data_IF_362499329602
#
_entry.id   IF_362499329602
#
_cell.length_a   1.000
_cell.length_b   1.000
_cell.length_c   1.000
_cell.angle_alpha   90.00
_cell.angle_beta   90.00
_cell.angle_gamma   90.00
#
_symmetry.space_group_name_H-M   'P 1'
#
loop_
_entity.id
_entity.type
_entity.pdbx_description
1 polymer ?
#
# COMPACT_ATOMS: atom_id res chain seq x y z
N UNK A 1 -34.76 20.58 48.72
CA UNK A 1 -33.25 20.44 48.81
C UNK A 1 -32.41 19.39 48.17
N UNK A 2 -31.70 20.11 47.25
CA UNK A 2 -29.93 19.67 47.67
C UNK A 2 -30.19 18.46 47.36
N UNK A 3 -29.19 17.50 46.15
CA UNK A 3 -27.82 18.17 45.86
C UNK A 3 -27.50 18.22 44.69
N UNK A 4 -26.95 18.99 43.96
CA UNK A 4 -26.03 19.44 42.64
C UNK A 4 -25.16 18.37 42.71
N UNK A 5 -24.69 17.73 41.81
CA UNK A 5 -23.33 17.06 41.19
C UNK A 5 -22.79 17.02 39.60
N UNK A 6 -22.46 18.15 39.38
CA UNK A 6 -21.92 18.75 38.36
C UNK A 6 -20.42 17.99 38.05
N UNK A 7 -20.00 16.68 37.51
CA UNK A 7 -18.60 16.48 36.82
C UNK A 7 -18.50 16.77 35.26
N UNK A 8 -17.84 17.89 35.34
CA UNK A 8 -17.20 18.04 34.06
C UNK A 8 -15.84 16.75 33.66
N UNK A 9 -15.61 16.46 32.71
CA UNK A 9 -14.27 16.55 32.29
C UNK A 9 -14.32 14.94 31.55
N UNK A 10 -14.43 15.03 30.12
CA UNK A 10 -13.51 13.29 29.45
C UNK A 10 -14.23 13.47 28.00
N UNK A 11 -13.75 14.65 27.52
CA UNK A 11 -13.48 14.43 25.91
C UNK A 11 -12.85 13.29 25.41
N UNK A 12 -13.52 12.43 24.55
CA UNK A 12 -13.20 11.34 24.27
C UNK A 12 -13.72 11.59 22.60
N UNK A 13 -12.95 12.31 21.83
CA UNK A 13 -12.84 12.25 20.34
C UNK A 13 -13.11 10.97 20.32
N UNK A 14 -13.68 10.15 19.98
CA UNK A 14 -14.26 8.97 18.73
C UNK A 14 -13.65 9.12 17.63
N UNK A 15 -11.79 9.14 17.45
CA UNK A 15 -11.53 9.16 16.21
C UNK A 15 -11.98 7.77 15.19
N UNK A 16 -12.58 7.34 14.30
CA UNK A 16 -13.00 6.84 13.31
C UNK A 16 -11.89 5.66 13.02
N UNK A 17 -11.84 4.88 13.95
CA UNK A 17 -10.91 3.66 13.69
C UNK A 17 -11.77 3.11 12.14
N UNK A 18 -11.06 3.35 10.88
CA UNK A 18 -11.91 3.13 9.58
C UNK A 18 -11.28 1.67 9.73
N UNK A 19 -12.12 0.87 9.92
CA UNK A 19 -12.04 -0.80 9.43
C UNK A 19 -12.32 -0.77 8.12
N UNK A 20 -10.56 -0.65 7.54
CA UNK A 20 -10.59 -1.48 6.55
C UNK A 20 -10.59 -2.99 6.81
N UNK A 21 -11.54 -3.61 6.58
CA UNK A 21 -12.00 -5.09 6.41
C UNK A 21 -11.15 -5.02 5.21
N UNK A 22 -10.14 -5.44 5.01
CA UNK A 22 -9.69 -6.16 3.90
C UNK A 22 -9.92 -7.93 4.16
N UNK A 23 -11.00 -8.00 3.26
CA UNK A 23 -11.91 -9.45 3.51
C UNK A 23 -11.10 -10.07 2.68
N UNK A 24 -9.66 -10.97 3.83
CA UNK A 24 -9.31 -11.90 2.82
C UNK A 24 -9.84 -13.43 3.25
N UNK A 25 -10.85 -13.19 4.33
CA UNK A 25 -11.56 -14.60 4.47
C UNK A 25 -12.85 -14.46 3.07
N UNK A 26 -12.53 -15.13 2.15
CA UNK A 26 -13.54 -15.79 1.61
C UNK A 26 -12.89 -16.17 -0.23
N UNK A 27 -11.97 -16.79 -0.24
CA UNK A 27 -10.82 -17.18 -1.51
C UNK A 27 -10.84 -18.52 -1.41
N UNK A 28 -11.73 -19.25 -0.39
CA UNK A 28 -11.52 -20.62 -0.14
C UNK A 28 -12.84 -20.57 -0.87
N UNK A 29 -13.20 -21.52 -2.42
CA UNK A 29 -13.94 -21.64 -2.66
C UNK A 29 -15.25 -20.93 -3.60
N UNK A 30 -14.77 -20.60 -4.52
CA UNK A 30 -15.62 -20.47 -5.98
C UNK A 30 -15.72 -19.93 -7.29
N UNK A 31 -15.76 -20.93 -8.20
CA UNK A 31 -15.57 -21.08 -9.19
C UNK A 31 -15.17 -19.82 -10.67
N UNK A 32 -14.23 -20.03 -11.40
CA UNK A 32 -13.75 -19.57 -12.34
C UNK A 32 -14.99 -18.42 -13.27
N UNK A 33 -15.82 -18.21 -12.68
CA UNK A 33 -16.86 -17.35 -14.18
C UNK A 33 -17.04 -15.98 -13.46
N UNK A 34 -16.66 -15.65 -11.73
CA UNK A 34 -17.12 -14.59 -11.06
C UNK A 34 -15.82 -13.50 -11.02
N UNK A 35 -14.79 -13.51 -11.14
CA UNK A 35 -13.67 -12.71 -10.70
C UNK A 35 -13.49 -11.30 -11.43
N UNK A 36 -14.76 -11.49 -12.69
CA UNK A 36 -14.63 -10.22 -13.53
C UNK A 36 -15.97 -9.29 -12.46
N UNK A 37 -16.64 -9.69 -11.90
CA UNK A 37 -17.67 -8.73 -10.95
C UNK A 37 -17.77 -8.35 -9.76
N UNK A 38 -16.43 -8.41 -9.13
CA UNK A 38 -16.02 -7.51 -7.76
C UNK A 38 -14.97 -6.67 -7.47
N UNK A 39 -14.68 -6.15 -8.61
CA UNK A 39 -14.15 -4.40 -8.53
C UNK A 39 -14.98 -3.33 -8.55
N UNK A 40 -16.11 -3.33 -8.13
CA UNK A 40 -16.36 -2.13 -8.06
C UNK A 40 -15.77 -1.18 -7.69
N UNK A 41 -15.20 -0.67 -8.71
CA UNK A 41 -14.46 0.43 -9.10
C UNK A 41 -15.02 1.80 -7.44
N UNK A 42 -14.08 1.81 -6.53
CA UNK A 42 -15.04 2.79 -5.42
C UNK A 42 -13.85 3.66 -6.14
N UNK A 43 -14.49 5.02 -7.13
CA UNK A 43 -13.83 5.84 -7.08
C UNK A 43 -12.71 6.85 -6.37
N UNK A 44 -11.99 5.81 -5.47
CA UNK A 44 -11.06 6.84 -4.35
C UNK A 44 -10.40 7.95 -5.13
N UNK A 45 -10.96 9.32 -4.23
CA UNK A 45 -10.74 10.58 -4.73
C UNK A 45 -9.16 10.42 -5.42
N UNK A 46 -9.06 11.15 -6.53
CA UNK A 46 -7.82 10.96 -6.99
C UNK A 46 -6.44 11.69 -5.89
N UNK A 47 -5.27 11.26 -5.56
CA UNK A 47 -4.74 12.17 -4.37
C UNK A 47 -3.88 12.94 -4.96
N UNK A 48 -4.29 13.97 -4.04
CA UNK A 48 -4.32 15.37 -4.74
C UNK A 48 -2.61 15.53 -4.87
N UNK A 49 -1.93 16.18 -5.81
CA UNK A 49 -0.76 16.53 -6.50
C UNK A 49 -0.12 15.64 -7.51
N UNK A 50 -0.59 14.37 -7.17
CA UNK A 50 0.05 13.12 -8.08
C UNK A 50 -0.29 12.98 -9.50
N UNK A 51 0.64 13.09 -10.13
CA UNK A 51 0.80 13.10 -11.85
C UNK A 51 1.02 12.06 -12.40
N UNK A 52 0.63 11.55 -13.31
CA UNK A 52 1.38 9.93 -13.94
C UNK A 52 2.72 10.71 -14.21
N UNK A 53 3.38 11.60 -14.58
CA UNK A 53 4.94 12.18 -14.54
C UNK A 53 5.99 11.89 -13.42
N UNK A 54 5.50 12.24 -12.03
CA UNK A 54 5.59 12.10 -10.87
C UNK A 54 6.04 10.89 -10.39
N UNK A 55 4.33 10.20 -10.79
CA UNK A 55 4.15 8.35 -10.07
C UNK A 55 5.27 7.68 -11.01
N UNK A 56 5.50 7.97 -12.27
CA UNK A 56 6.37 7.35 -12.77
C UNK A 56 7.94 7.34 -12.38
N UNK A 57 8.03 8.63 -12.03
CA UNK A 57 9.15 9.13 -11.68
C UNK A 57 10.10 8.31 -10.24
N UNK A 58 8.54 8.23 -9.34
CA UNK A 58 9.02 7.63 -7.80
C UNK A 58 9.21 6.29 -7.92
N UNK A 59 8.46 5.90 -8.94
CA UNK A 59 8.55 4.28 -9.34
C UNK A 59 9.74 3.77 -9.41
N UNK A 60 10.39 4.29 -10.32
CA UNK A 60 11.69 4.33 -10.73
C UNK A 60 12.41 4.36 -10.23
N UNK A 61 12.29 5.31 -8.81
CA UNK A 61 13.24 5.58 -7.89
C UNK A 61 13.27 4.53 -6.88
N UNK A 62 12.22 4.06 -6.21
CA UNK A 62 12.07 3.47 -5.56
C UNK A 62 12.73 1.77 -6.14
N UNK A 63 12.21 1.37 -7.55
CA UNK A 63 13.06 0.10 -7.77
C UNK A 63 14.41 0.41 -8.20
N UNK A 64 15.05 2.06 -8.73
CA UNK A 64 16.30 1.55 -8.45
C UNK A 64 16.92 0.76 -7.06
N UNK A 65 16.64 1.84 -5.88
CA UNK A 65 16.88 1.48 -4.81
C UNK A 65 16.76 0.21 -4.32
N UNK A 66 15.66 -0.38 -4.79
CA UNK A 66 15.29 -1.91 -4.22
C UNK A 66 16.19 -3.00 -4.64
N UNK A 67 16.67 -2.50 -6.05
CA UNK A 67 17.41 -3.19 -7.01
C UNK A 67 18.86 -3.18 -6.75
N UNK A 68 19.33 -2.14 -6.04
CA UNK A 68 20.47 -2.27 -5.49
C UNK A 68 20.90 -3.41 -4.53
N UNK A 69 19.69 -3.42 -3.58
CA UNK A 69 19.98 -4.64 -3.03
C UNK A 69 20.38 -5.98 -2.78
N UNK A 70 21.18 -6.46 -2.78
CA UNK A 70 21.65 -7.95 -3.14
C UNK A 70 20.81 -9.34 -2.56
N UNK A 71 20.28 -9.12 -2.05
CA UNK A 71 19.32 -9.92 -1.34
C UNK A 71 18.03 -10.30 -2.19
N UNK A 72 17.32 -8.43 -2.28
CA UNK A 72 16.16 -8.81 -3.46
C UNK A 72 16.59 -9.11 -4.65
N UNK A 73 17.98 -9.02 -5.35
CA UNK A 73 18.05 -9.29 -6.63
C UNK A 73 18.50 -11.01 -6.56
N UNK A 74 18.75 -11.61 -5.49
CA UNK A 74 19.27 -13.43 -5.68
C UNK A 74 16.99 -13.76 -5.35
N UNK A 75 16.44 -13.15 -5.11
CA UNK A 75 14.84 -13.82 -5.13
C UNK A 75 14.05 -13.37 -5.95
N UNK A 76 14.50 -12.02 -6.71
CA UNK A 76 13.23 -11.68 -7.36
C UNK A 76 13.84 -11.04 -8.78
N UNK A 77 13.60 -11.23 -9.85
CA UNK A 77 13.70 -10.69 -10.93
C UNK A 77 13.36 -9.32 -11.30
N UNK A 78 14.35 -8.70 -12.25
CA UNK A 78 13.93 -6.64 -12.54
C UNK A 78 12.80 -6.36 -12.52
N UNK A 79 11.49 -7.49 -13.15
CA UNK A 79 10.23 -7.08 -13.31
C UNK A 79 9.55 -6.96 -12.26
N UNK A 80 10.12 -7.98 -11.40
CA UNK A 80 9.14 -8.61 -10.32
C UNK A 80 9.32 -7.22 -9.08
N UNK A 81 10.96 -6.52 -9.07
CA UNK A 81 11.43 -6.13 -8.21
C UNK A 81 10.44 -4.72 -8.36
N UNK A 82 10.32 -4.27 -9.65
CA UNK A 82 9.25 -3.04 -10.49
C UNK A 82 8.10 -3.28 -10.06
N UNK A 83 7.68 -3.96 -9.99
CA UNK A 83 6.26 -4.39 -9.56
C UNK A 83 5.95 -3.98 -8.53
N UNK A 84 7.06 -4.77 -7.40
CA UNK A 84 6.93 -4.52 -5.92
C UNK A 84 7.15 -2.49 -5.53
N UNK A 85 7.67 -2.28 -6.05
CA UNK A 85 8.16 -0.81 -5.80
C UNK A 85 7.18 0.24 -6.48
N UNK A 86 6.70 -0.46 -7.73
CA UNK A 86 5.33 0.18 -8.19
C UNK A 86 4.10 0.05 -7.36
N UNK A 87 3.83 -1.07 -6.57
CA UNK A 87 2.63 -1.47 -5.25
C UNK A 87 2.93 -0.55 -4.35
N UNK A 88 4.35 -0.41 -4.24
CA UNK A 88 4.64 0.82 -2.76
C UNK A 88 4.32 2.47 -3.11
N UNK A 89 4.77 2.32 -4.23
CA UNK A 89 4.04 3.69 -4.54
C UNK A 89 2.89 4.39 -5.13
N UNK A 90 1.97 3.44 -5.52
CA UNK A 90 1.10 3.11 -5.59
C UNK A 90 -0.01 3.49 -3.76
N UNK A 91 0.31 2.50 -3.10
CA UNK A 91 0.24 2.53 -1.92
C UNK A 91 0.56 4.16 -1.35
N UNK A 92 1.61 4.71 -1.15
CA UNK A 92 1.91 6.15 -0.98
C UNK A 92 1.21 6.64 -1.67
N UNK A 93 0.87 6.70 -3.19
CA UNK A 93 0.34 7.40 -3.33
C UNK A 93 -1.54 7.45 -2.98
N UNK A 94 -2.21 6.48 -2.45
CA UNK A 94 -3.09 6.51 -2.00
C UNK A 94 -3.31 7.00 -0.57
N UNK A 95 -2.25 7.07 -0.09
CA UNK A 95 -1.64 7.68 1.81
C UNK A 95 -1.84 8.77 1.96
N UNK A 96 -0.88 9.46 1.01
CA UNK A 96 -0.37 10.69 1.07
C UNK A 96 -0.87 11.46 -0.07
N UNK A 97 -1.12 13.18 -0.10
CA UNK A 97 -0.98 13.87 -0.73
C UNK A 97 0.63 14.26 -1.10
N UNK A 98 1.00 14.80 -2.64
CA UNK A 98 1.96 14.28 -3.04
C UNK A 98 3.34 15.19 -2.36
N UNK A 99 2.72 16.57 -1.72
CA UNK A 99 3.83 17.27 -0.94
C UNK A 99 4.18 17.22 0.49
N UNK A 100 3.03 15.89 0.77
CA UNK A 100 3.58 15.69 2.36
C UNK A 100 4.91 14.43 2.26
N UNK A 101 4.06 13.87 0.86
CA UNK A 101 5.07 12.34 0.41
C UNK A 101 6.21 12.83 0.09
N UNK A 102 6.42 14.00 -0.31
CA UNK A 102 8.10 14.39 -0.85
C UNK A 102 8.77 14.67 0.39
N UNK A 103 8.14 15.68 1.13
CA UNK A 103 8.54 16.34 2.58
C UNK A 103 9.17 14.88 3.49
N UNK A 104 8.29 14.27 4.03
CA UNK A 104 8.22 13.24 5.06
C UNK A 104 9.05 11.85 3.93
N UNK A 105 9.10 11.14 3.34
CA UNK A 105 9.39 10.55 2.80
C UNK A 105 10.49 10.37 1.38
N UNK A 106 9.81 11.09 0.31
CA UNK A 106 10.55 10.58 -1.12
C UNK A 106 12.13 11.78 -0.86
N UNK A 107 12.01 13.21 -0.40
CA UNK A 107 13.18 13.68 -0.90
C UNK A 107 13.39 14.09 0.48
N UNK A 108 13.63 13.10 1.94
CA UNK A 108 14.03 13.12 2.80
C UNK A 108 15.89 12.85 2.86
N UNK A 109 16.87 13.58 3.07
CA UNK A 109 17.85 13.44 3.60
C UNK A 109 18.34 12.35 4.33
N UNK A 110 17.73 12.82 5.70
CA UNK A 110 17.57 12.01 7.18
C UNK A 110 17.15 10.90 6.69
N UNK A 111 17.37 9.68 7.82
CA UNK A 111 16.44 8.80 8.03
C UNK A 111 14.96 8.72 8.41
N UNK A 112 13.97 7.55 8.13
CA UNK A 112 12.90 8.26 7.92
C UNK A 112 12.79 7.91 9.90
N UNK A 113 11.47 8.40 10.34
CA UNK A 113 11.61 8.58 11.85
C UNK A 113 11.27 6.90 12.26
N UNK A 114 10.87 6.19 13.52
CA UNK A 114 10.34 5.11 13.78
C UNK A 114 9.16 5.07 12.95
N UNK A 115 7.97 5.29 13.36
CA UNK A 115 6.87 5.32 12.67
C UNK A 115 6.70 5.05 11.12
N UNK A 116 7.19 5.97 10.02
CA UNK A 116 7.68 5.69 9.18
C UNK A 116 8.36 4.69 7.96
N UNK A 117 9.23 4.22 9.39
CA UNK A 117 10.15 3.12 9.13
C UNK A 117 9.07 1.75 8.90
N UNK A 118 8.17 1.37 9.96
CA UNK A 118 7.60 0.88 10.48
C UNK A 118 6.53 0.49 8.82
N UNK A 119 5.81 1.78 8.49
CA UNK A 119 4.99 2.09 7.63
C UNK A 119 5.69 1.16 6.23
N UNK A 120 6.80 1.77 6.02
CA UNK A 120 7.16 1.55 4.67
C UNK A 120 7.37 -0.08 4.61
N UNK A 121 7.89 -0.25 6.11
CA UNK A 121 7.83 -2.04 6.15
C UNK A 121 7.00 -2.79 5.88
N UNK A 122 5.70 -2.35 6.38
CA UNK A 122 4.49 -3.12 6.21
C UNK A 122 4.05 -2.85 4.86
N UNK A 123 4.35 -1.52 3.98
CA UNK A 123 4.18 -1.90 2.57
C UNK A 123 4.60 -2.59 1.80
N UNK A 124 6.29 -2.23 2.20
CA UNK A 124 7.16 -2.82 1.70
C UNK A 124 6.73 -4.71 1.33
N UNK A 125 6.15 -5.37 2.84
CA UNK A 125 5.55 -6.68 3.18
C UNK A 125 4.96 -6.92 2.68
N UNK A 126 3.22 -6.11 2.21
CA UNK A 126 2.09 -6.40 1.39
C UNK A 126 2.36 -6.54 0.28
N UNK A 127 3.15 -5.29 -0.32
CA UNK A 127 3.54 -5.30 -1.76
C UNK A 127 4.29 -6.69 -2.40
N UNK A 128 5.40 -7.29 -1.61
CA UNK A 128 5.67 -8.45 -1.87
C UNK A 128 5.16 -9.93 -1.82
N UNK A 129 3.94 -9.68 -1.04
CA UNK A 129 2.83 -10.48 -0.49
C UNK A 129 2.53 -10.87 -2.06
N UNK A 130 1.53 -9.30 -2.15
CA UNK A 130 0.92 -9.51 -3.68
C UNK A 130 1.54 -10.30 -4.91
N UNK A 131 3.10 -9.91 -5.04
CA UNK A 131 3.95 -10.34 -5.95
C UNK A 131 3.96 -11.95 -5.91
N UNK A 132 4.33 -12.22 -4.99
CA UNK A 132 4.43 -13.45 -4.79
C UNK A 132 3.11 -14.15 -4.74
N UNK A 133 1.76 -14.13 -4.59
CA UNK A 133 0.54 -14.43 -5.18
C UNK A 133 0.45 -14.38 -6.57
N UNK A 134 0.71 -13.26 -7.26
CA UNK A 134 0.97 -13.36 -8.92
C UNK A 134 1.36 -14.17 -9.55
N UNK A 135 3.09 -14.22 -8.61
CA UNK A 135 3.89 -15.69 -9.56
C UNK A 135 3.28 -16.80 -9.27
N UNK A 136 2.59 -17.10 -8.30
CA UNK A 136 2.01 -18.74 -7.92
C UNK A 136 0.97 -18.98 -8.74
N UNK A 137 -0.09 -17.66 -9.40
CA UNK A 137 -0.64 -17.76 -9.95
C UNK A 137 -0.69 -18.17 -11.74
N UNK A 138 0.46 -17.30 -12.31
CA UNK A 138 1.01 -17.34 -13.12
C UNK A 138 1.77 -18.89 -12.89
N UNK A 139 2.12 -19.69 -12.36
CA UNK A 139 2.69 -20.86 -12.48
C UNK A 139 1.31 -21.90 -12.42
N UNK A 140 0.10 -21.81 -11.84
CA UNK A 140 -0.81 -22.57 -11.67
C UNK A 140 -1.32 -22.54 -12.94
N UNK A 141 -1.64 -21.79 -13.94
CA UNK A 141 -2.44 -20.83 -15.21
C UNK A 141 -1.26 -20.33 -16.05
N UNK A 142 -0.40 -21.05 -16.74
CA UNK A 142 0.22 -20.42 -17.96
C UNK A 142 -0.17 -20.24 -19.10
N UNK A 143 -1.39 -20.31 -19.13
CA UNK A 143 -2.32 -19.92 -20.46
C UNK A 143 -2.09 -18.42 -20.52
N UNK A 144 -2.89 -17.88 -19.84
CA UNK A 144 -2.45 -16.06 -19.75
C UNK A 144 -1.43 -15.18 -19.89
N UNK A 145 0.17 -15.81 -20.28
CA UNK A 145 1.13 -15.27 -20.45
C UNK A 145 1.63 -15.46 -21.68
N UNK A 146 0.53 -14.28 -22.42
CA UNK A 146 1.33 -13.73 -23.78
C UNK A 146 1.10 -12.10 -23.61
#
# INVERSE_FOLDING_TARGET
MKKLVIIMLGFVMMGCVNKTDLVVEDLEKSDNSSLEVLVEKIELPEPKGWTESNTGFWKAMFWYRMAQDMQIRMVYSPEQVYNIASCVVDTYRQTYEYDVFQKEIGNRKTPLPPNLTAEAMAFGTECTRIEQFKIKQKQLNPKESV
#
